data_IF_752123726032
#
_entry.id   IF_752123726032
#
_cell.length_a   1.000
_cell.length_b   1.000
_cell.length_c   1.000
_cell.angle_alpha   90.00
_cell.angle_beta   90.00
_cell.angle_gamma   90.00
#
_symmetry.space_group_name_H-M   'P 1'
#
loop_
_entity.id
_entity.type
_entity.pdbx_description
1 polymer ?
2 non-polymer ?
3 non-polymer ?
4 water ?
#
# COMPACT_ATOMS: atom_id res chain seq x y z
N UNK A 16 -9.39 -13.24 -10.33
CA UNK A 16 -10.47 -13.86 -9.51
C UNK A 16 -10.92 -12.83 -8.46
N UNK A 17 -10.05 -12.62 -7.48
CA UNK A 17 -10.15 -11.45 -6.61
C UNK A 17 -10.08 -10.18 -7.46
N UNK A 18 -9.09 -10.09 -8.34
CA UNK A 18 -8.96 -8.87 -9.19
C UNK A 18 -10.23 -8.68 -10.07
N UNK A 19 -10.77 -9.79 -10.55
CA UNK A 19 -11.99 -9.82 -11.35
C UNK A 19 -13.22 -9.33 -10.56
N UNK A 20 -13.36 -9.79 -9.33
CA UNK A 20 -14.46 -9.33 -8.47
C UNK A 20 -14.31 -7.84 -8.26
N UNK A 21 -13.09 -7.41 -7.92
CA UNK A 21 -12.92 -5.99 -7.54
C UNK A 21 -12.98 -5.04 -8.73
N UNK A 22 -12.50 -5.46 -9.91
CA UNK A 22 -12.76 -4.73 -11.16
C UNK A 22 -14.24 -4.59 -11.46
N UNK A 23 -14.98 -5.69 -11.33
CA UNK A 23 -16.44 -5.65 -11.47
C UNK A 23 -17.09 -4.72 -10.44
N UNK A 24 -16.61 -4.75 -9.18
CA UNK A 24 -17.10 -3.83 -8.14
C UNK A 24 -16.95 -2.36 -8.53
N UNK A 25 -15.77 -1.98 -9.04
CA UNK A 25 -15.59 -0.62 -9.52
C UNK A 25 -16.66 -0.23 -10.56
N UNK A 26 -16.87 -1.10 -11.55
CA UNK A 26 -17.81 -0.81 -12.66
C UNK A 26 -19.29 -0.66 -12.17
N UNK A 27 -19.71 -1.63 -11.38
CA UNK A 27 -21.10 -1.72 -10.92
C UNK A 27 -21.42 -0.64 -9.89
N UNK A 28 -20.52 -0.42 -8.93
CA UNK A 28 -20.71 0.70 -7.98
C UNK A 28 -20.69 2.05 -8.67
N UNK A 29 -19.87 2.19 -9.71
CA UNK A 29 -19.86 3.44 -10.49
C UNK A 29 -21.17 3.70 -11.25
N UNK A 30 -21.72 2.64 -11.86
CA UNK A 30 -22.96 2.73 -12.63
C UNK A 30 -24.20 2.82 -11.73
N UNK A 31 -24.22 2.02 -10.67
CA UNK A 31 -25.41 1.85 -9.81
C UNK A 31 -25.37 2.57 -8.46
N UNK A 32 -24.20 3.05 -8.05
CA UNK A 32 -24.06 3.68 -6.74
C UNK A 32 -24.03 2.68 -5.59
N UNK A 33 -24.26 3.21 -4.38
CA UNK A 33 -24.14 2.42 -3.15
C UNK A 33 -25.12 1.24 -3.13
N UNK A 34 -26.28 1.47 -3.75
CA UNK A 34 -27.36 0.47 -3.85
C UNK A 34 -27.17 -0.61 -4.92
N UNK A 35 -25.93 -0.77 -5.42
CA UNK A 35 -25.64 -1.74 -6.46
C UNK A 35 -26.15 -3.16 -6.13
N UNK A 36 -26.62 -3.87 -7.16
CA UNK A 36 -26.96 -5.30 -7.02
C UNK A 36 -25.67 -6.10 -6.87
N UNK A 37 -25.37 -6.54 -5.64
CA UNK A 37 -24.14 -7.37 -5.46
C UNK A 37 -24.09 -8.64 -6.33
N UNK A 38 -25.26 -9.21 -6.65
CA UNK A 38 -25.26 -10.40 -7.48
C UNK A 38 -24.66 -10.14 -8.88
N UNK A 39 -24.83 -8.90 -9.37
CA UNK A 39 -24.27 -8.44 -10.65
C UNK A 39 -22.74 -8.44 -10.67
N UNK A 40 -22.15 -8.04 -9.54
CA UNK A 40 -20.71 -8.01 -9.40
C UNK A 40 -20.19 -9.43 -9.38
N UNK A 41 -20.81 -10.31 -8.59
CA UNK A 41 -20.39 -11.71 -8.57
C UNK A 41 -20.42 -12.31 -9.99
N UNK A 42 -21.56 -12.11 -10.66
CA UNK A 42 -21.82 -12.72 -11.95
C UNK A 42 -20.87 -12.20 -13.01
N UNK A 43 -20.66 -10.88 -13.03
CA UNK A 43 -19.66 -10.30 -13.93
C UNK A 43 -18.26 -10.85 -13.72
N UNK A 44 -17.94 -11.21 -12.48
CA UNK A 44 -16.66 -11.79 -12.14
C UNK A 44 -16.65 -13.30 -12.33
N UNK A 45 -17.77 -13.87 -12.79
CA UNK A 45 -17.86 -15.30 -13.06
C UNK A 45 -17.77 -16.11 -11.77
N UNK A 46 -18.38 -15.58 -10.72
CA UNK A 46 -18.27 -16.15 -9.39
C UNK A 46 -19.68 -16.26 -8.75
N UNK A 47 -19.89 -17.22 -7.85
CA UNK A 47 -21.16 -17.37 -7.13
C UNK A 47 -21.33 -16.30 -6.06
N UNK A 48 -22.56 -16.06 -5.60
CA UNK A 48 -22.72 -15.02 -4.57
C UNK A 48 -22.27 -15.49 -3.15
N UNK A 49 -22.23 -16.81 -2.93
CA UNK A 49 -21.62 -17.38 -1.72
C UNK A 49 -20.12 -17.06 -1.71
N UNK A 50 -19.48 -17.22 -2.86
CA UNK A 50 -18.07 -16.89 -3.00
C UNK A 50 -17.81 -15.41 -2.76
N UNK A 51 -18.65 -14.55 -3.35
CA UNK A 51 -18.50 -13.10 -3.17
C UNK A 51 -18.57 -12.80 -1.68
N UNK A 52 -19.62 -13.34 -1.06
CA UNK A 52 -19.90 -13.12 0.38
C UNK A 52 -18.81 -13.64 1.28
N UNK A 53 -18.22 -14.80 0.97
CA UNK A 53 -17.14 -15.33 1.82
C UNK A 53 -15.92 -14.43 1.82
N UNK A 54 -15.69 -13.77 0.69
CA UNK A 54 -14.53 -12.89 0.56
C UNK A 54 -14.78 -11.45 1.01
N UNK A 55 -15.99 -10.98 0.81
CA UNK A 55 -16.37 -9.58 1.05
C UNK A 55 -17.78 -9.63 1.62
N UNK A 56 -17.88 -9.84 2.94
CA UNK A 56 -19.17 -10.10 3.58
C UNK A 56 -20.17 -8.91 3.61
N UNK A 57 -19.68 -7.68 3.47
CA UNK A 57 -20.59 -6.53 3.51
C UNK A 57 -20.33 -5.66 2.28
N UNK A 58 -21.33 -4.87 1.91
CA UNK A 58 -21.09 -4.00 0.77
C UNK A 58 -20.06 -2.95 1.09
N UNK A 59 -19.96 -2.50 2.34
CA UNK A 59 -18.91 -1.53 2.69
C UNK A 59 -17.54 -2.17 2.57
N UNK A 60 -17.41 -3.43 2.99
CA UNK A 60 -16.09 -4.10 2.82
C UNK A 60 -15.71 -4.20 1.35
N UNK A 61 -16.70 -4.53 0.51
CA UNK A 61 -16.46 -4.64 -0.93
C UNK A 61 -16.03 -3.31 -1.55
N UNK A 62 -16.72 -2.23 -1.18
CA UNK A 62 -16.41 -0.88 -1.68
C UNK A 62 -14.98 -0.53 -1.29
N UNK A 63 -14.70 -0.69 0.01
CA UNK A 63 -13.36 -0.37 0.53
C UNK A 63 -12.30 -1.23 -0.16
N UNK A 64 -12.58 -2.52 -0.37
CA UNK A 64 -11.58 -3.42 -1.02
C UNK A 64 -11.32 -3.01 -2.45
N UNK A 65 -12.40 -2.60 -3.15
CA UNK A 65 -12.27 -2.16 -4.52
C UNK A 65 -11.41 -0.90 -4.63
N UNK A 66 -11.66 0.02 -3.70
CA UNK A 66 -10.86 1.24 -3.66
C UNK A 66 -9.39 0.89 -3.37
N UNK A 67 -9.17 0.09 -2.34
CA UNK A 67 -7.80 -0.29 -1.97
C UNK A 67 -7.09 -1.02 -3.10
N UNK A 68 -7.83 -1.82 -3.84
CA UNK A 68 -7.23 -2.55 -4.99
C UNK A 68 -6.82 -1.60 -6.13
N UNK A 69 -7.60 -0.54 -6.35
CA UNK A 69 -7.25 0.48 -7.37
C UNK A 69 -5.92 1.12 -6.96
N UNK A 70 -5.83 1.44 -5.67
CA UNK A 70 -4.63 2.10 -5.11
C UNK A 70 -3.45 1.16 -5.26
N UNK A 71 -3.62 -0.11 -4.87
CA UNK A 71 -2.50 -1.04 -4.94
C UNK A 71 -2.06 -1.35 -6.36
N UNK A 72 -3.00 -1.49 -7.28
CA UNK A 72 -2.64 -1.70 -8.68
C UNK A 72 -1.88 -0.53 -9.26
N UNK A 73 -2.29 0.68 -8.93
CA UNK A 73 -1.54 1.89 -9.35
C UNK A 73 -0.11 1.88 -8.78
N UNK A 74 0.02 1.71 -7.46
CA UNK A 74 1.35 1.75 -6.83
C UNK A 74 2.29 0.65 -7.29
N UNK A 75 1.73 -0.54 -7.44
CA UNK A 75 2.51 -1.73 -7.74
C UNK A 75 2.86 -1.83 -9.21
N UNK A 76 2.37 -0.89 -10.04
CA UNK A 76 2.80 -0.89 -11.43
C UNK A 76 4.22 -0.31 -11.57
N UNK A 77 4.72 0.35 -10.53
CA UNK A 77 5.98 1.13 -10.78
C UNK A 77 7.21 0.27 -11.15
N UNK A 78 7.48 -0.83 -10.39
CA UNK A 78 8.70 -1.57 -10.73
C UNK A 78 8.65 -2.13 -12.20
N UNK A 79 7.48 -2.61 -12.60
CA UNK A 79 7.30 -3.16 -13.96
C UNK A 79 7.46 -2.09 -15.04
N UNK A 80 6.88 -0.91 -14.79
CA UNK A 80 7.10 0.23 -15.71
C UNK A 80 8.56 0.65 -15.81
N UNK A 81 9.24 0.73 -14.67
CA UNK A 81 10.68 1.06 -14.66
C UNK A 81 11.49 -0.01 -15.36
N UNK A 82 11.07 -1.25 -15.24
CA UNK A 82 11.74 -2.39 -15.96
C UNK A 82 11.64 -2.28 -17.50
N UNK A 83 10.55 -1.70 -18.04
CA UNK A 83 10.24 -1.76 -19.48
C UNK A 83 10.46 -0.44 -20.20
N UNK A 84 10.42 0.68 -19.48
CA UNK A 84 10.51 1.98 -20.13
C UNK A 84 11.65 2.85 -19.53
N UNK A 85 12.18 3.80 -20.31
CA UNK A 85 13.08 4.79 -19.75
C UNK A 85 12.31 5.58 -18.66
N UNK A 86 13.00 6.00 -17.59
CA UNK A 86 12.25 6.46 -16.37
C UNK A 86 11.32 7.63 -16.56
N UNK A 87 11.67 8.62 -17.36
CA UNK A 87 10.68 9.66 -17.64
C UNK A 87 9.44 9.17 -18.39
N UNK A 88 9.62 8.19 -19.28
CA UNK A 88 8.50 7.56 -19.98
C UNK A 88 7.67 6.71 -19.03
N UNK A 89 8.36 6.01 -18.11
CA UNK A 89 7.67 5.25 -17.05
C UNK A 89 6.79 6.24 -16.26
N UNK A 90 7.36 7.39 -15.84
CA UNK A 90 6.61 8.39 -15.07
C UNK A 90 5.42 8.87 -15.89
N UNK A 91 5.64 9.19 -17.14
CA UNK A 91 4.50 9.61 -17.98
C UNK A 91 3.37 8.55 -18.03
N UNK A 92 3.74 7.30 -18.30
CA UNK A 92 2.71 6.23 -18.35
C UNK A 92 2.00 6.13 -17.02
N UNK A 93 2.74 6.27 -15.93
CA UNK A 93 2.14 6.11 -14.60
C UNK A 93 1.15 7.23 -14.34
N UNK A 94 1.49 8.45 -14.80
CA UNK A 94 0.56 9.59 -14.55
C UNK A 94 -0.79 9.38 -15.20
N UNK A 95 -0.81 8.68 -16.34
CA UNK A 95 -2.08 8.28 -16.98
C UNK A 95 -2.85 7.29 -16.10
N UNK A 96 -2.11 6.34 -15.54
CA UNK A 96 -2.71 5.38 -14.63
C UNK A 96 -3.24 6.12 -13.39
N UNK A 97 -2.54 7.17 -12.94
CA UNK A 97 -3.05 7.95 -11.79
C UNK A 97 -4.41 8.59 -12.15
N UNK A 98 -4.51 9.21 -13.32
CA UNK A 98 -5.84 9.72 -13.77
C UNK A 98 -6.93 8.63 -13.91
N UNK A 99 -6.57 7.46 -14.44
CA UNK A 99 -7.51 6.31 -14.43
C UNK A 99 -8.03 6.06 -13.01
N UNK A 100 -7.10 6.04 -12.04
CA UNK A 100 -7.46 5.90 -10.62
C UNK A 100 -8.38 7.02 -10.18
N UNK A 101 -8.01 8.27 -10.50
CA UNK A 101 -8.88 9.41 -10.19
C UNK A 101 -10.29 9.26 -10.78
N UNK A 102 -10.37 8.83 -12.04
CA UNK A 102 -11.66 8.66 -12.72
C UNK A 102 -12.49 7.55 -12.03
N UNK A 103 -11.80 6.49 -11.61
CA UNK A 103 -12.44 5.40 -10.85
C UNK A 103 -12.98 5.88 -9.52
N UNK A 104 -12.15 6.65 -8.80
CA UNK A 104 -12.50 7.19 -7.49
C UNK A 104 -13.76 8.05 -7.67
N UNK A 105 -13.74 8.92 -8.67
CA UNK A 105 -14.90 9.76 -8.94
C UNK A 105 -16.14 8.96 -9.30
N UNK A 106 -15.96 7.96 -10.17
CA UNK A 106 -17.04 7.02 -10.52
C UNK A 106 -17.73 6.45 -9.29
N UNK A 107 -16.96 6.04 -8.30
CA UNK A 107 -17.59 5.48 -7.10
C UNK A 107 -17.72 6.48 -5.94
N UNK A 108 -17.84 7.76 -6.28
CA UNK A 108 -17.95 8.81 -5.24
C UNK A 108 -19.11 8.57 -4.26
N UNK A 109 -20.29 8.24 -4.78
CA UNK A 109 -21.47 8.09 -3.91
C UNK A 109 -21.27 6.91 -2.95
N UNK A 110 -20.73 5.81 -3.49
CA UNK A 110 -20.42 4.63 -2.69
C UNK A 110 -19.36 4.92 -1.63
N UNK A 111 -18.28 5.62 -1.98
CA UNK A 111 -17.23 5.95 -1.02
C UNK A 111 -17.72 6.91 0.05
N UNK A 112 -18.50 7.91 -0.37
CA UNK A 112 -19.16 8.86 0.56
C UNK A 112 -19.97 8.12 1.61
N UNK A 113 -20.72 7.11 1.18
CA UNK A 113 -21.58 6.30 2.07
C UNK A 113 -20.76 5.51 3.08
N UNK A 114 -19.68 4.88 2.64
CA UNK A 114 -18.80 4.14 3.55
C UNK A 114 -18.22 5.06 4.63
N UNK A 115 -17.77 6.25 4.23
CA UNK A 115 -17.27 7.22 5.19
C UNK A 115 -18.41 7.61 6.13
N UNK A 116 -19.56 7.95 5.57
CA UNK A 116 -20.70 8.44 6.42
C UNK A 116 -21.18 7.38 7.41
N UNK A 117 -20.95 6.10 7.10
CA UNK A 117 -21.30 5.00 7.98
C UNK A 117 -20.19 4.60 8.95
N UNK A 118 -19.04 5.29 8.91
CA UNK A 118 -17.97 5.03 9.87
C UNK A 118 -16.76 4.28 9.29
N UNK A 119 -16.75 4.08 7.97
CA UNK A 119 -15.66 3.34 7.35
C UNK A 119 -14.49 4.24 7.07
N UNK A 120 -13.35 3.65 6.74
CA UNK A 120 -12.21 4.43 6.25
C UNK A 120 -11.62 3.70 5.08
N UNK A 121 -12.15 3.97 3.89
CA UNK A 121 -11.62 3.29 2.73
C UNK A 121 -10.19 3.77 2.41
N UNK A 122 -9.88 5.00 2.79
CA UNK A 122 -8.66 5.66 2.32
C UNK A 122 -7.39 5.22 3.04
N UNK A 123 -7.48 5.05 4.36
CA UNK A 123 -6.30 4.63 5.17
C UNK A 123 -5.06 5.43 4.77
N UNK A 124 -3.99 4.72 4.42
CA UNK A 124 -2.71 5.37 4.08
C UNK A 124 -2.51 5.44 2.58
N UNK A 125 -3.60 5.53 1.83
CA UNK A 125 -3.51 5.51 0.35
C UNK A 125 -2.70 6.69 -0.16
N UNK A 126 -2.88 7.88 0.44
CA UNK A 126 -2.15 9.05 -0.04
C UNK A 126 -0.65 8.81 0.12
N UNK A 127 -0.23 8.28 1.27
CA UNK A 127 1.22 8.01 1.44
C UNK A 127 1.76 6.95 0.47
N UNK A 128 0.97 5.92 0.18
CA UNK A 128 1.39 4.86 -0.71
C UNK A 128 1.61 5.41 -2.12
N UNK A 129 0.66 6.21 -2.56
CA UNK A 129 0.70 6.79 -3.93
C UNK A 129 1.87 7.79 -4.03
N UNK A 130 2.03 8.61 -3.01
CA UNK A 130 3.18 9.53 -2.94
C UNK A 130 4.51 8.80 -3.02
N UNK A 131 4.61 7.65 -2.35
CA UNK A 131 5.85 6.91 -2.41
C UNK A 131 6.10 6.33 -3.83
N UNK A 132 5.02 5.96 -4.53
CA UNK A 132 5.18 5.37 -5.86
C UNK A 132 5.69 6.48 -6.75
N UNK A 133 5.12 7.66 -6.58
CA UNK A 133 5.60 8.81 -7.38
C UNK A 133 7.06 9.15 -7.08
N UNK A 134 7.42 9.11 -5.80
CA UNK A 134 8.81 9.34 -5.42
C UNK A 134 9.75 8.35 -6.06
N UNK A 135 9.37 7.06 -6.10
CA UNK A 135 10.20 6.05 -6.78
C UNK A 135 10.43 6.40 -8.26
N UNK A 136 9.37 6.82 -8.94
CA UNK A 136 9.47 7.20 -10.38
C UNK A 136 10.35 8.41 -10.56
N UNK A 137 10.12 9.45 -9.73
CA UNK A 137 10.85 10.71 -9.88
C UNK A 137 12.32 10.53 -9.44
N UNK A 138 12.60 9.70 -8.45
CA UNK A 138 14.01 9.49 -8.03
C UNK A 138 14.72 8.81 -9.22
N UNK A 139 14.08 7.83 -9.87
CA UNK A 139 14.74 7.12 -10.99
C UNK A 139 14.94 8.09 -12.20
N UNK A 140 13.93 8.90 -12.50
CA UNK A 140 14.02 9.82 -13.68
C UNK A 140 15.09 10.91 -13.39
N UNK A 141 15.19 11.38 -12.13
CA UNK A 141 16.15 12.45 -11.78
C UNK A 141 17.57 11.87 -11.80
N UNK A 142 17.71 10.64 -11.32
CA UNK A 142 19.03 9.93 -11.29
C UNK A 142 19.55 9.70 -12.70
N UNK A 143 18.62 9.50 -13.65
CA UNK A 143 18.98 9.33 -15.04
C UNK A 143 19.17 10.66 -15.81
N UNK A 144 18.94 11.79 -15.14
CA UNK A 144 19.05 13.09 -15.79
C UNK A 144 17.93 13.45 -16.75
N UNK A 145 16.86 12.64 -16.74
CA UNK A 145 15.76 12.79 -17.67
C UNK A 145 14.75 13.82 -17.17
N UNK A 146 14.77 14.07 -15.86
CA UNK A 146 14.00 15.20 -15.29
C UNK A 146 14.93 16.01 -14.37
N UNK A 147 14.53 17.25 -14.08
CA UNK A 147 15.17 18.03 -13.01
C UNK A 147 15.08 17.31 -11.65
N UNK A 148 16.03 17.62 -10.78
CA UNK A 148 16.11 16.91 -9.51
C UNK A 148 15.59 17.76 -8.34
N UNK A 149 15.22 19.01 -8.62
CA UNK A 149 14.82 19.96 -7.56
C UNK A 149 13.32 20.05 -7.31
N UNK A 150 12.50 19.23 -7.96
CA UNK A 150 11.07 19.28 -7.67
C UNK A 150 10.73 18.26 -6.63
N UNK A 151 9.96 18.63 -5.61
CA UNK A 151 9.57 17.69 -4.54
C UNK A 151 8.46 16.79 -5.03
N UNK A 152 8.52 15.49 -4.67
CA UNK A 152 7.44 14.58 -5.02
C UNK A 152 6.10 14.97 -4.39
N UNK A 153 6.15 15.59 -3.21
CA UNK A 153 4.91 16.03 -2.58
C UNK A 153 4.23 17.16 -3.39
N UNK A 154 5.02 17.95 -4.11
CA UNK A 154 4.44 19.02 -4.93
C UNK A 154 3.89 18.41 -6.22
N UNK A 155 4.62 17.49 -6.83
CA UNK A 155 4.08 16.77 -8.01
C UNK A 155 2.78 16.06 -7.66
N UNK A 156 2.73 15.46 -6.47
CA UNK A 156 1.50 14.81 -6.06
C UNK A 156 0.36 15.82 -6.03
N UNK A 157 0.60 17.00 -5.43
CA UNK A 157 -0.45 18.02 -5.35
C UNK A 157 -0.89 18.43 -6.77
N UNK A 158 0.07 18.50 -7.69
CA UNK A 158 -0.25 18.90 -9.08
C UNK A 158 -1.19 17.87 -9.68
N UNK A 159 -0.86 16.58 -9.52
CA UNK A 159 -1.74 15.53 -10.05
C UNK A 159 -3.09 15.53 -9.36
N UNK A 160 -3.12 15.74 -8.03
CA UNK A 160 -4.42 15.81 -7.28
C UNK A 160 -5.30 16.91 -7.85
N UNK A 161 -4.70 18.03 -8.23
CA UNK A 161 -5.53 19.15 -8.76
C UNK A 161 -6.08 18.79 -10.14
N UNK A 162 -5.28 18.19 -10.98
CA UNK A 162 -5.75 17.71 -12.28
C UNK A 162 -6.89 16.71 -12.07
N UNK A 163 -6.74 15.82 -11.09
CA UNK A 163 -7.88 14.94 -10.70
C UNK A 163 -9.12 15.75 -10.34
N UNK A 164 -8.97 16.80 -9.54
CA UNK A 164 -10.13 17.57 -9.10
C UNK A 164 -10.80 18.32 -10.25
N UNK A 165 -10.01 18.85 -11.17
CA UNK A 165 -10.58 19.59 -12.27
C UNK A 165 -10.97 18.79 -13.50
N UNK A 166 -10.44 17.58 -13.67
CA UNK A 166 -10.52 16.96 -14.99
C UNK A 166 -10.68 15.43 -14.93
N UNK A 167 -11.33 14.91 -13.88
CA UNK A 167 -11.48 13.44 -13.69
C UNK A 167 -12.68 12.80 -14.43
N UNK A 168 -13.63 13.61 -14.88
CA UNK A 168 -14.78 13.03 -15.56
C UNK A 168 -14.28 12.34 -16.82
N UNK A 169 -14.89 11.21 -17.21
CA UNK A 169 -14.56 10.65 -18.53
C UNK A 169 -14.55 11.66 -19.70
N UNK A 170 -15.49 12.63 -19.72
CA UNK A 170 -15.61 13.64 -20.78
C UNK A 170 -14.54 14.74 -20.72
N UNK A 171 -13.71 14.74 -19.67
CA UNK A 171 -12.64 15.76 -19.55
C UNK A 171 -11.27 15.17 -19.89
N UNK A 172 -11.27 13.97 -20.49
CA UNK A 172 -10.03 13.19 -20.62
C UNK A 172 -8.96 13.92 -21.47
N UNK A 173 -9.38 14.60 -22.54
CA UNK A 173 -8.40 15.32 -23.37
C UNK A 173 -7.73 16.47 -22.59
N UNK A 174 -8.53 17.26 -21.88
CA UNK A 174 -7.96 18.28 -20.99
C UNK A 174 -7.04 17.65 -19.95
N UNK A 175 -7.44 16.56 -19.30
CA UNK A 175 -6.59 15.88 -18.29
C UNK A 175 -5.24 15.53 -18.91
N UNK A 176 -5.25 15.04 -20.16
CA UNK A 176 -4.03 14.57 -20.86
C UNK A 176 -3.13 15.79 -21.12
N UNK A 177 -3.72 16.89 -21.58
CA UNK A 177 -2.93 18.09 -21.85
C UNK A 177 -2.34 18.71 -20.56
N UNK A 178 -3.10 18.63 -19.46
CA UNK A 178 -2.59 19.18 -18.18
C UNK A 178 -1.44 18.32 -17.66
N UNK A 179 -1.59 16.99 -17.82
CA UNK A 179 -0.48 16.09 -17.46
C UNK A 179 0.77 16.42 -18.28
N UNK A 180 0.56 16.69 -19.58
CA UNK A 180 1.71 17.02 -20.46
C UNK A 180 2.40 18.31 -19.98
N UNK A 181 1.60 19.27 -19.55
CA UNK A 181 2.13 20.57 -19.11
C UNK A 181 2.96 20.41 -17.83
N UNK A 182 2.44 19.67 -16.86
CA UNK A 182 3.15 19.43 -15.59
C UNK A 182 4.43 18.61 -15.79
N UNK A 183 4.34 17.58 -16.65
CA UNK A 183 5.52 16.78 -16.98
C UNK A 183 6.58 17.62 -17.68
N UNK A 184 6.11 18.52 -18.55
CA UNK A 184 7.05 19.49 -19.18
C UNK A 184 7.71 20.44 -18.15
N UNK A 185 7.01 20.76 -17.08
CA UNK A 185 7.64 21.54 -15.95
C UNK A 185 8.82 20.79 -15.30
N UNK A 186 8.88 19.48 -15.52
CA UNK A 186 9.96 18.64 -14.94
C UNK A 186 11.17 18.52 -15.84
N UNK A 187 11.09 19.07 -17.05
CA UNK A 187 12.17 18.94 -18.02
C UNK A 187 13.45 19.64 -17.52
N UNK A 188 14.62 19.01 -17.73
CA UNK A 188 15.91 19.55 -17.35
C UNK A 188 16.12 20.95 -17.88
N UNK B 16 0.30 13.23 14.88
CA UNK B 16 -0.75 12.73 15.83
C UNK B 16 -1.35 11.37 15.45
N UNK B 17 -1.70 11.21 14.17
CA UNK B 17 -2.22 9.92 13.66
C UNK B 17 -1.13 8.83 13.62
N UNK B 18 0.03 9.15 13.04
CA UNK B 18 1.16 8.21 13.02
C UNK B 18 1.51 7.80 14.47
N UNK B 19 1.42 8.73 15.42
CA UNK B 19 1.70 8.39 16.80
C UNK B 19 0.74 7.41 17.40
N UNK B 20 -0.55 7.64 17.16
CA UNK B 20 -1.60 6.79 17.69
C UNK B 20 -1.44 5.42 17.10
N UNK B 21 -1.26 5.38 15.77
CA UNK B 21 -1.22 4.09 15.06
C UNK B 21 0.01 3.27 15.41
N UNK B 22 1.16 3.92 15.57
CA UNK B 22 2.38 3.25 16.02
C UNK B 22 2.18 2.65 17.41
N UNK B 23 1.62 3.45 18.31
CA UNK B 23 1.27 2.99 19.66
C UNK B 23 0.26 1.84 19.65
N UNK B 24 -0.78 1.94 18.81
CA UNK B 24 -1.72 0.84 18.64
C UNK B 24 -1.07 -0.47 18.23
N UNK B 25 -0.20 -0.42 17.22
CA UNK B 25 0.47 -1.63 16.80
C UNK B 25 1.26 -2.24 17.96
N UNK B 26 2.00 -1.40 18.69
CA UNK B 26 2.83 -1.84 19.80
C UNK B 26 1.95 -2.54 20.84
N UNK B 27 0.88 -1.88 21.26
CA UNK B 27 0.03 -2.38 22.34
C UNK B 27 -0.81 -3.59 21.90
N UNK B 28 -1.38 -3.56 20.71
CA UNK B 28 -2.14 -4.71 20.23
C UNK B 28 -1.23 -5.90 19.98
N UNK B 29 -0.01 -5.68 19.49
CA UNK B 29 0.86 -6.83 19.29
C UNK B 29 1.33 -7.48 20.59
N UNK B 30 1.43 -6.69 21.66
CA UNK B 30 1.78 -7.18 23.00
C UNK B 30 0.62 -7.82 23.75
N UNK B 31 -0.55 -7.18 23.70
CA UNK B 31 -1.64 -7.53 24.61
C UNK B 31 -2.87 -8.10 23.91
N UNK B 32 -2.84 -8.16 22.58
CA UNK B 32 -4.00 -8.55 21.78
C UNK B 32 -5.26 -7.84 22.24
N UNK B 33 -6.33 -8.59 22.44
CA UNK B 33 -7.63 -8.01 22.85
C UNK B 33 -7.75 -7.63 24.32
N UNK B 34 -6.70 -7.86 25.10
CA UNK B 34 -6.67 -7.41 26.49
C UNK B 34 -6.23 -5.95 26.50
N UNK B 35 -5.91 -5.43 25.32
CA UNK B 35 -5.42 -4.07 25.18
C UNK B 35 -6.48 -3.07 25.66
N UNK B 36 -6.04 -2.14 26.51
CA UNK B 36 -6.90 -1.06 26.97
C UNK B 36 -6.61 0.11 26.07
N UNK B 37 -7.67 0.76 25.59
CA UNK B 37 -7.50 1.90 24.69
C UNK B 37 -6.80 3.10 25.35
N UNK B 38 -7.03 3.26 26.66
CA UNK B 38 -6.31 4.23 27.51
C UNK B 38 -4.78 4.09 27.42
N UNK B 39 -4.26 2.84 27.37
CA UNK B 39 -2.82 2.61 27.23
C UNK B 39 -2.25 3.10 25.88
N UNK B 40 -3.00 2.86 24.80
CA UNK B 40 -2.66 3.35 23.45
C UNK B 40 -2.67 4.86 23.38
N UNK B 41 -3.75 5.47 23.84
CA UNK B 41 -3.83 6.93 23.92
C UNK B 41 -2.61 7.49 24.70
N UNK B 42 -2.28 6.84 25.82
CA UNK B 42 -1.17 7.26 26.72
C UNK B 42 0.20 7.22 26.04
N UNK B 43 0.42 6.11 25.29
CA UNK B 43 1.70 5.92 24.65
C UNK B 43 1.85 6.90 23.49
N UNK B 44 0.72 7.16 22.78
CA UNK B 44 0.69 8.16 21.71
C UNK B 44 0.73 9.58 22.23
N UNK B 45 0.60 9.75 23.55
CA UNK B 45 0.54 11.08 24.14
C UNK B 45 -0.67 11.92 23.81
N UNK B 46 -1.81 11.27 23.54
CA UNK B 46 -3.03 11.99 23.19
C UNK B 46 -4.14 11.68 24.18
N UNK B 47 -5.13 12.56 24.25
CA UNK B 47 -6.29 12.35 25.12
C UNK B 47 -7.15 11.27 24.51
N UNK B 48 -7.86 10.52 25.34
CA UNK B 48 -8.67 9.41 24.84
C UNK B 48 -9.86 9.86 23.99
N UNK B 49 -10.46 11.02 24.32
CA UNK B 49 -11.50 11.59 23.45
C UNK B 49 -11.02 11.79 22.01
N UNK B 50 -9.82 12.33 21.89
CA UNK B 50 -9.12 12.49 20.61
C UNK B 50 -9.03 11.14 19.85
N UNK B 51 -8.74 10.07 20.59
CA UNK B 51 -8.63 8.76 19.97
C UNK B 51 -9.99 8.27 19.49
N UNK B 52 -11.03 8.46 20.33
CA UNK B 52 -12.39 8.07 19.97
C UNK B 52 -12.94 8.87 18.81
N UNK B 53 -12.69 10.17 18.81
CA UNK B 53 -13.08 11.04 17.69
C UNK B 53 -12.52 10.49 16.35
N UNK B 54 -11.25 10.10 16.33
CA UNK B 54 -10.60 9.64 15.10
C UNK B 54 -10.92 8.18 14.73
N UNK B 55 -11.12 7.32 15.72
CA UNK B 55 -11.33 5.87 15.55
C UNK B 55 -12.40 5.41 16.51
N UNK B 56 -13.66 5.45 16.07
CA UNK B 56 -14.84 5.35 16.92
C UNK B 56 -15.14 3.93 17.35
N UNK B 57 -14.26 3.01 17.00
CA UNK B 57 -14.49 1.61 17.18
C UNK B 57 -13.12 0.99 17.38
N UNK B 58 -13.03 -0.02 18.24
CA UNK B 58 -11.77 -0.71 18.45
C UNK B 58 -11.29 -1.35 17.15
N UNK B 59 -12.21 -1.99 16.43
CA UNK B 59 -11.81 -2.63 15.17
C UNK B 59 -11.35 -1.64 14.09
N UNK B 60 -11.89 -0.43 14.10
CA UNK B 60 -11.44 0.58 13.16
C UNK B 60 -9.98 0.99 13.51
N UNK B 61 -9.70 1.10 14.80
CA UNK B 61 -8.32 1.37 15.29
C UNK B 61 -7.36 0.27 14.89
N UNK B 62 -7.73 -0.98 15.13
CA UNK B 62 -6.88 -2.12 14.76
C UNK B 62 -6.61 -2.14 13.26
N UNK B 63 -7.68 -2.02 12.47
CA UNK B 63 -7.49 -2.00 10.98
C UNK B 63 -6.57 -0.89 10.51
N UNK B 64 -6.85 0.34 10.94
CA UNK B 64 -5.99 1.51 10.60
C UNK B 64 -4.52 1.32 11.02
N UNK B 65 -4.31 0.79 12.23
CA UNK B 65 -2.95 0.51 12.75
C UNK B 65 -2.22 -0.49 11.87
N UNK B 66 -2.90 -1.60 11.54
CA UNK B 66 -2.31 -2.59 10.63
C UNK B 66 -1.97 -1.96 9.26
N UNK B 67 -2.92 -1.22 8.67
CA UNK B 67 -2.70 -0.63 7.35
C UNK B 67 -1.58 0.36 7.36
N UNK B 68 -1.49 1.13 8.46
CA UNK B 68 -0.39 2.07 8.61
C UNK B 68 0.96 1.37 8.68
N UNK B 69 1.01 0.24 9.40
CA UNK B 69 2.25 -0.53 9.55
C UNK B 69 2.75 -1.04 8.17
N UNK B 70 1.81 -1.57 7.40
CA UNK B 70 2.10 -2.03 6.01
C UNK B 70 2.59 -0.86 5.17
N UNK B 71 1.91 0.27 5.21
CA UNK B 71 2.30 1.38 4.35
C UNK B 71 3.68 1.92 4.75
N UNK B 72 3.94 2.02 6.04
CA UNK B 72 5.29 2.49 6.45
C UNK B 72 6.41 1.54 5.94
N UNK B 73 6.16 0.25 6.00
CA UNK B 73 7.10 -0.76 5.51
C UNK B 73 7.34 -0.58 4.01
N UNK B 74 6.26 -0.46 3.22
CA UNK B 74 6.39 -0.30 1.79
C UNK B 74 7.06 1.00 1.37
N UNK B 75 6.74 2.06 2.10
CA UNK B 75 7.10 3.39 1.69
C UNK B 75 8.54 3.72 2.12
N UNK B 76 9.16 2.83 2.90
CA UNK B 76 10.56 3.01 3.26
C UNK B 76 11.48 2.72 2.07
N UNK B 77 10.98 2.06 1.01
CA UNK B 77 11.88 1.56 -0.05
C UNK B 77 12.64 2.64 -0.82
N UNK B 78 11.93 3.69 -1.32
CA UNK B 78 12.69 4.73 -2.03
C UNK B 78 13.81 5.37 -1.18
N UNK B 79 13.50 5.72 0.05
CA UNK B 79 14.48 6.32 0.93
C UNK B 79 15.65 5.41 1.20
N UNK B 80 15.37 4.12 1.43
CA UNK B 80 16.49 3.17 1.66
C UNK B 80 17.39 3.02 0.43
N UNK B 81 16.76 2.98 -0.75
CA UNK B 81 17.55 2.90 -1.99
C UNK B 81 18.33 4.16 -2.31
N UNK B 82 17.85 5.29 -1.79
CA UNK B 82 18.58 6.54 -1.89
C UNK B 82 19.82 6.59 -1.00
N UNK B 83 19.81 5.89 0.14
CA UNK B 83 20.91 6.01 1.11
C UNK B 83 21.90 4.86 1.13
N UNK B 84 21.49 3.70 0.62
CA UNK B 84 22.31 2.51 0.71
C UNK B 84 22.49 1.82 -0.63
N UNK B 85 23.63 1.13 -0.81
CA UNK B 85 23.78 0.26 -2.00
C UNK B 85 22.61 -0.72 -1.97
N UNK B 86 22.08 -1.11 -3.15
CA UNK B 86 20.80 -1.78 -3.14
C UNK B 86 20.70 -3.10 -2.40
N UNK B 87 21.74 -3.94 -2.40
CA UNK B 87 21.68 -5.17 -1.58
C UNK B 87 21.61 -4.86 -0.07
N UNK B 88 22.29 -3.79 0.37
CA UNK B 88 22.19 -3.34 1.75
C UNK B 88 20.86 -2.68 2.03
N UNK B 89 20.31 -1.93 1.07
CA UNK B 89 18.88 -1.52 1.20
C UNK B 89 17.94 -2.72 1.43
N UNK B 90 18.03 -3.74 0.55
CA UNK B 90 17.28 -4.99 0.73
C UNK B 90 17.47 -5.58 2.15
N UNK B 91 18.71 -5.71 2.61
CA UNK B 91 18.99 -6.25 3.94
C UNK B 91 18.30 -5.44 5.05
N UNK B 92 18.45 -4.11 5.02
CA UNK B 92 17.81 -3.26 6.06
C UNK B 92 16.31 -3.45 6.03
N UNK B 93 15.75 -3.48 4.82
CA UNK B 93 14.31 -3.63 4.71
C UNK B 93 13.79 -4.99 5.18
N UNK B 94 14.53 -6.06 4.92
CA UNK B 94 14.12 -7.35 5.40
C UNK B 94 14.00 -7.41 6.94
N UNK B 95 14.84 -6.69 7.64
CA UNK B 95 14.67 -6.57 9.11
C UNK B 95 13.35 -5.86 9.43
N UNK B 96 13.01 -4.82 8.67
CA UNK B 96 11.72 -4.12 8.87
C UNK B 96 10.56 -5.04 8.54
N UNK B 97 10.73 -5.87 7.52
CA UNK B 97 9.71 -6.87 7.22
C UNK B 97 9.51 -7.79 8.44
N UNK B 98 10.62 -8.32 9.02
CA UNK B 98 10.46 -9.22 10.17
C UNK B 98 9.79 -8.48 11.32
N UNK B 99 10.13 -7.19 11.50
CA UNK B 99 9.47 -6.34 12.55
C UNK B 99 7.93 -6.30 12.33
N UNK B 100 7.53 -6.08 11.09
CA UNK B 100 6.13 -6.08 10.64
C UNK B 100 5.46 -7.45 10.85
N UNK B 101 6.13 -8.51 10.43
CA UNK B 101 5.54 -9.87 10.51
C UNK B 101 5.39 -10.37 11.97
N UNK B 102 6.33 -9.96 12.80
CA UNK B 102 6.29 -10.21 14.25
C UNK B 102 5.09 -9.52 14.88
N UNK B 103 4.90 -8.24 14.55
CA UNK B 103 3.71 -7.47 14.96
C UNK B 103 2.40 -8.10 14.47
N UNK B 104 2.37 -8.49 13.20
CA UNK B 104 1.23 -9.19 12.60
C UNK B 104 0.87 -10.42 13.43
N UNK B 105 1.89 -11.22 13.76
CA UNK B 105 1.65 -12.46 14.53
C UNK B 105 1.14 -12.12 15.91
N UNK B 106 1.72 -11.09 16.53
CA UNK B 106 1.27 -10.64 17.86
C UNK B 106 -0.14 -10.07 17.88
N UNK B 107 -0.55 -9.45 16.78
CA UNK B 107 -1.89 -8.87 16.65
C UNK B 107 -2.95 -9.85 16.19
N UNK B 108 -2.62 -11.14 16.19
CA UNK B 108 -3.46 -12.18 15.59
C UNK B 108 -4.91 -12.11 16.08
N UNK B 109 -5.08 -12.04 17.40
CA UNK B 109 -6.45 -11.98 17.99
C UNK B 109 -7.19 -10.69 17.60
N UNK B 110 -6.45 -9.58 17.58
CA UNK B 110 -7.05 -8.28 17.26
C UNK B 110 -7.49 -8.26 15.80
N UNK B 111 -6.63 -8.77 14.91
CA UNK B 111 -6.95 -8.84 13.48
C UNK B 111 -8.16 -9.77 13.23
N UNK B 112 -8.20 -10.89 13.92
CA UNK B 112 -9.38 -11.78 13.93
C UNK B 112 -10.69 -11.05 14.26
N UNK B 113 -10.64 -10.14 15.23
CA UNK B 113 -11.83 -9.43 15.71
C UNK B 113 -12.32 -8.39 14.69
N UNK B 114 -11.39 -7.87 13.89
CA UNK B 114 -11.79 -7.02 12.79
C UNK B 114 -12.58 -7.85 11.74
N UNK B 115 -12.08 -9.04 11.41
CA UNK B 115 -12.78 -9.94 10.52
C UNK B 115 -14.18 -10.27 11.04
N UNK B 116 -14.24 -10.72 12.29
CA UNK B 116 -15.46 -11.29 12.84
C UNK B 116 -16.55 -10.22 12.97
N UNK B 117 -16.18 -8.97 12.77
CA UNK B 117 -17.14 -7.87 12.70
C UNK B 117 -17.42 -7.45 11.25
N UNK B 118 -16.85 -8.21 10.31
CA UNK B 118 -17.16 -8.05 8.89
C UNK B 118 -16.22 -7.11 8.15
N UNK B 119 -15.11 -6.75 8.80
CA UNK B 119 -14.12 -5.85 8.20
C UNK B 119 -12.96 -6.63 7.63
N UNK B 120 -12.05 -5.93 6.95
CA UNK B 120 -10.94 -6.64 6.28
C UNK B 120 -9.69 -5.83 6.40
N UNK B 121 -8.85 -6.17 7.40
CA UNK B 121 -7.65 -5.37 7.64
C UNK B 121 -6.63 -5.51 6.49
N UNK B 122 -6.70 -6.59 5.73
CA UNK B 122 -5.54 -7.02 4.91
C UNK B 122 -5.53 -6.40 3.55
N UNK B 123 -6.70 -6.31 2.93
CA UNK B 123 -6.80 -5.66 1.62
C UNK B 123 -5.74 -6.24 0.69
N UNK B 124 -5.01 -5.33 0.01
CA UNK B 124 -3.97 -5.71 -0.96
C UNK B 124 -2.60 -5.69 -0.29
N UNK B 125 -2.55 -5.80 1.05
CA UNK B 125 -1.21 -5.74 1.76
C UNK B 125 -0.14 -6.69 1.18
N UNK B 126 -0.51 -7.93 0.91
CA UNK B 126 0.44 -8.89 0.39
C UNK B 126 1.03 -8.36 -0.93
N UNK B 127 0.18 -7.86 -1.81
CA UNK B 127 0.63 -7.35 -3.11
C UNK B 127 1.54 -6.13 -2.95
N UNK B 128 1.15 -5.21 -2.08
CA UNK B 128 1.94 -3.98 -1.85
C UNK B 128 3.35 -4.37 -1.36
N UNK B 129 3.39 -5.29 -0.39
CA UNK B 129 4.67 -5.65 0.22
C UNK B 129 5.50 -6.47 -0.75
N UNK B 130 4.86 -7.38 -1.46
CA UNK B 130 5.62 -8.09 -2.56
C UNK B 130 6.21 -7.13 -3.60
N UNK B 131 5.48 -6.05 -3.90
CA UNK B 131 6.00 -5.09 -4.87
C UNK B 131 7.17 -4.30 -4.34
N UNK B 132 7.15 -4.01 -3.04
CA UNK B 132 8.28 -3.31 -2.37
C UNK B 132 9.52 -4.19 -2.47
N UNK B 133 9.31 -5.47 -2.19
CA UNK B 133 10.36 -6.44 -2.34
C UNK B 133 10.88 -6.51 -3.79
N UNK B 134 9.97 -6.56 -4.74
CA UNK B 134 10.37 -6.52 -6.16
C UNK B 134 11.23 -5.29 -6.51
N UNK B 135 10.84 -4.11 -6.00
CA UNK B 135 11.61 -2.89 -6.25
C UNK B 135 13.07 -3.01 -5.74
N UNK B 136 13.19 -3.55 -4.53
CA UNK B 136 14.52 -3.78 -3.90
C UNK B 136 15.32 -4.80 -4.69
N UNK B 137 14.69 -5.93 -5.02
CA UNK B 137 15.40 -7.00 -5.73
C UNK B 137 15.75 -6.60 -7.18
N UNK B 138 14.85 -5.89 -7.85
CA UNK B 138 15.15 -5.39 -9.18
C UNK B 138 16.40 -4.47 -9.11
N UNK B 139 16.45 -3.57 -8.13
CA UNK B 139 17.62 -2.64 -8.08
C UNK B 139 18.90 -3.41 -7.77
N UNK B 140 18.84 -4.34 -6.82
CA UNK B 140 20.07 -5.07 -6.42
C UNK B 140 20.55 -5.98 -7.57
N UNK B 141 19.61 -6.57 -8.33
CA UNK B 141 20.01 -7.41 -9.49
C UNK B 141 20.59 -6.56 -10.61
N UNK B 142 19.99 -5.38 -10.82
CA UNK B 142 20.48 -4.50 -11.88
C UNK B 142 21.93 -4.07 -11.61
N UNK B 143 22.25 -3.93 -10.32
CA UNK B 143 23.57 -3.50 -9.92
C UNK B 143 24.58 -4.66 -9.83
N UNK B 144 24.12 -5.86 -10.16
CA UNK B 144 24.92 -7.06 -10.09
C UNK B 144 25.21 -7.54 -8.68
N UNK B 145 24.48 -7.02 -7.68
CA UNK B 145 24.82 -7.32 -6.29
C UNK B 145 24.10 -8.55 -5.78
N UNK B 146 23.02 -8.93 -6.46
CA UNK B 146 22.35 -10.20 -6.23
C UNK B 146 22.07 -10.88 -7.56
N UNK B 147 21.83 -12.19 -7.49
CA UNK B 147 21.31 -12.93 -8.63
C UNK B 147 19.98 -12.34 -9.07
N UNK B 148 19.64 -12.61 -10.33
CA UNK B 148 18.42 -12.01 -10.88
C UNK B 148 17.29 -13.04 -11.08
N UNK B 149 17.54 -14.28 -10.68
CA UNK B 149 16.59 -15.35 -10.95
C UNK B 149 15.70 -15.80 -9.77
N UNK B 150 15.68 -15.03 -8.70
CA UNK B 150 14.76 -15.33 -7.60
C UNK B 150 13.47 -14.52 -7.70
N UNK B 151 12.35 -15.17 -7.39
CA UNK B 151 11.03 -14.58 -7.47
C UNK B 151 10.72 -13.85 -6.15
N UNK B 152 10.10 -12.66 -6.25
CA UNK B 152 9.71 -11.91 -5.06
C UNK B 152 8.71 -12.67 -4.19
N UNK B 153 7.84 -13.46 -4.81
CA UNK B 153 6.86 -14.21 -4.00
C UNK B 153 7.57 -15.28 -3.13
N UNK B 154 8.68 -15.81 -3.67
CA UNK B 154 9.45 -16.79 -2.93
C UNK B 154 10.21 -16.11 -1.81
N UNK B 155 10.79 -14.94 -2.09
CA UNK B 155 11.48 -14.23 -1.04
C UNK B 155 10.48 -13.84 0.06
N UNK B 156 9.27 -13.45 -0.35
CA UNK B 156 8.29 -13.11 0.66
C UNK B 156 8.04 -14.31 1.60
N UNK B 157 7.87 -15.48 1.00
CA UNK B 157 7.58 -16.69 1.79
C UNK B 157 8.77 -17.05 2.71
N UNK B 158 9.98 -16.81 2.21
CA UNK B 158 11.21 -17.06 3.03
C UNK B 158 11.20 -16.18 4.25
N UNK B 159 10.95 -14.89 4.06
CA UNK B 159 10.92 -13.99 5.21
C UNK B 159 9.76 -14.29 6.20
N UNK B 160 8.60 -14.60 5.65
CA UNK B 160 7.43 -15.01 6.43
C UNK B 160 7.79 -16.19 7.32
N UNK B 161 8.55 -17.13 6.76
CA UNK B 161 8.92 -18.31 7.50
C UNK B 161 9.81 -18.00 8.70
N UNK B 162 10.74 -17.07 8.50
CA UNK B 162 11.64 -16.64 9.58
C UNK B 162 10.80 -16.01 10.69
N UNK B 163 9.85 -15.17 10.31
CA UNK B 163 8.92 -14.56 11.35
C UNK B 163 8.13 -15.59 12.14
N UNK B 164 7.70 -16.65 11.47
CA UNK B 164 6.99 -17.70 12.18
C UNK B 164 7.86 -18.55 13.10
N UNK B 165 9.11 -18.80 12.72
CA UNK B 165 9.94 -19.64 13.55
C UNK B 165 10.67 -18.86 14.65
N UNK B 166 10.91 -17.58 14.41
CA UNK B 166 11.95 -16.87 15.15
C UNK B 166 11.52 -15.51 15.68
N UNK B 167 10.25 -15.40 16.11
CA UNK B 167 9.68 -14.14 16.59
C UNK B 167 9.84 -13.83 18.06
N UNK B 168 10.14 -14.81 18.89
CA UNK B 168 10.29 -14.55 20.35
C UNK B 168 11.50 -13.66 20.64
N UNK B 169 11.45 -12.86 21.74
CA UNK B 169 12.61 -12.00 22.03
C UNK B 169 13.91 -12.81 22.12
N UNK B 170 13.81 -14.03 22.63
CA UNK B 170 14.97 -14.93 22.77
C UNK B 170 15.40 -15.59 21.46
N UNK B 171 14.65 -15.33 20.40
CA UNK B 171 14.97 -15.91 19.07
C UNK B 171 15.53 -14.83 18.16
N UNK B 172 15.79 -13.66 18.72
CA UNK B 172 16.25 -12.51 17.95
C UNK B 172 17.52 -12.83 17.18
N UNK B 173 18.48 -13.46 17.86
CA UNK B 173 19.76 -13.69 17.20
C UNK B 173 19.58 -14.70 16.05
N UNK B 174 18.80 -15.75 16.29
CA UNK B 174 18.44 -16.73 15.22
C UNK B 174 17.82 -16.04 14.03
N UNK B 175 16.87 -15.14 14.25
CA UNK B 175 16.24 -14.45 13.13
C UNK B 175 17.26 -13.68 12.28
N UNK B 176 18.25 -13.03 12.94
CA UNK B 176 19.30 -12.25 12.25
C UNK B 176 20.14 -13.24 11.44
N UNK B 177 20.49 -14.37 12.04
CA UNK B 177 21.25 -15.40 11.31
C UNK B 177 20.51 -16.02 10.11
N UNK B 178 19.21 -16.23 10.25
CA UNK B 178 18.37 -16.72 9.12
C UNK B 178 18.26 -15.69 8.01
N UNK B 179 18.10 -14.41 8.37
CA UNK B 179 18.13 -13.37 7.35
C UNK B 179 19.46 -13.39 6.60
N UNK B 180 20.56 -13.57 7.32
CA UNK B 180 21.89 -13.59 6.69
C UNK B 180 21.98 -14.76 5.70
N UNK B 181 21.44 -15.90 6.10
CA UNK B 181 21.50 -17.13 5.29
C UNK B 181 20.71 -16.92 4.02
N UNK B 182 19.52 -16.34 4.16
CA UNK B 182 18.64 -16.09 2.96
C UNK B 182 19.28 -15.08 2.02
N UNK B 183 19.82 -13.99 2.56
CA UNK B 183 20.52 -13.00 1.72
C UNK B 183 21.76 -13.59 1.08
N UNK B 184 22.44 -14.49 1.77
CA UNK B 184 23.57 -15.22 1.15
C UNK B 184 23.14 -16.12 -0.02
N UNK B 185 21.93 -16.68 0.05
CA UNK B 185 21.39 -17.48 -1.08
C UNK B 185 21.21 -16.58 -2.33
N UNK B 186 21.16 -15.25 -2.13
CA UNK B 186 20.94 -14.30 -3.23
C UNK B 186 22.25 -13.94 -3.90
N UNK B 187 23.37 -14.38 -3.36
CA UNK B 187 24.68 -14.00 -3.92
C UNK B 187 24.76 -14.40 -5.41
N UNK B 188 25.32 -13.51 -6.27
CA UNK B 188 25.53 -13.66 -7.73
C UNK B 188 26.47 -14.86 -7.87
N UNK B 189 26.39 -15.56 -9.00
CA UNK B 189 27.55 -16.27 -9.57
C UNK B 189 28.89 -15.57 -9.53
N UNK B 190 28.92 -14.39 -10.15
CA UNK B 190 30.04 -13.49 -10.05
C UNK B 190 29.50 -12.08 -10.08
X LIG C 1 -2.86 21.55 -11.05
X LIG C 1 -1.86 21.84 -10.33
X LIG C 1 -3.88 21.48 -10.44
X LIG C 1 -2.85 21.28 -12.50
X LIG D 1 -3.94 1.83 3.34
#
# INVERSE_FOLDING_TARGET
XSDATKRPLRADAQRNRDKILAAAVRVFSEEGLDAHLERIAREAGVGSGTLYRNFPTREALIEAAYRNEVARLCDSVPGLLAELPPAEALRAWTRRFIDYATAKLGMADALRAVVASGGDPYGDSRQLIQSALTALMDAAAAAGEIRSDIRSTDMFAALAGIALTSSRPDQRAQAERLLDLVLDGLRPTAPRPA
XSDATKRPLRADAQRNRDKILAAAVRVFSEEGLDAHLERIAREAGVGSGTLYRNFPTREALIEAAYRNEVARLCDSVPGLLAELPPAEALRAWTRRFIDYATAKLGMADALRAVVASGGDPYGDSRQLIQSALTALMDAAAAAGEIRSDIRSTDMFAALAGIALTSSRPDQRAQAERLLDLVLDGLRPTAPRPA
ACT C O OXT CH3
CL CL
#
